data_IF_978896979268
#
_entry.id   IF_978896979268
#
_cell.length_a   1.000
_cell.length_b   1.000
_cell.length_c   1.000
_cell.angle_alpha   90.00
_cell.angle_beta   90.00
_cell.angle_gamma   90.00
#
_symmetry.space_group_name_H-M   'P 1'
#
loop_
_entity.id
_entity.type
_entity.pdbx_description
1 polymer ?
#
# COMPACT_ATOMS: atom_id res chain seq x y z
N UNK A 1 8.93 -10.23 -30.63
CA UNK A 1 9.61 -9.47 -29.61
C UNK A 1 9.01 -9.71 -28.13
N UNK A 2 9.71 -10.33 -27.32
CA UNK A 2 8.19 -10.19 -25.82
C UNK A 2 8.91 -8.16 -25.52
N UNK A 3 7.38 -7.85 -25.42
CA UNK A 3 6.73 -6.04 -24.96
C UNK A 3 6.32 -6.33 -23.77
N UNK A 4 6.98 -5.68 -22.76
CA UNK A 4 7.39 -4.89 -20.82
C UNK A 4 5.91 -4.13 -21.32
N UNK A 5 4.98 -4.79 -20.93
CA UNK A 5 3.01 -3.65 -20.32
C UNK A 5 3.78 -3.66 -19.03
N UNK A 6 3.62 -1.96 -18.89
CA UNK A 6 3.33 -1.62 -17.39
C UNK A 6 1.66 -1.01 -17.22
N UNK A 7 1.16 -1.41 -16.08
CA UNK A 7 -0.42 -1.19 -15.52
C UNK A 7 0.01 -0.62 -14.61
N UNK A 8 -1.27 0.08 -14.20
CA UNK A 8 -1.94 1.19 -13.68
C UNK A 8 -2.86 0.52 -12.82
N UNK A 9 -3.27 -0.62 -11.91
CA UNK A 9 -3.88 -0.91 -10.88
C UNK A 9 -4.92 -0.44 -10.08
N UNK A 10 -6.28 -0.15 -10.07
CA UNK A 10 -7.43 0.06 -8.66
C UNK A 10 -7.75 -1.57 -8.63
N UNK A 11 -8.07 -1.24 -6.79
CA UNK A 11 -8.74 -2.68 -6.25
C UNK A 11 -9.28 -2.25 -4.84
N UNK A 12 -10.87 -2.72 -5.02
CA UNK A 12 -11.39 -3.40 -3.33
C UNK A 12 -10.62 -4.09 -3.10
N UNK A 13 -9.78 -3.77 -1.54
CA UNK A 13 -8.97 -5.46 -1.22
C UNK A 13 -10.09 -5.96 0.05
N UNK A 14 -11.02 -6.14 0.19
CA UNK A 14 -12.01 -6.29 1.20
C UNK A 14 -12.00 -7.95 0.89
N UNK A 15 -12.32 -8.32 0.11
CA UNK A 15 -12.26 -10.07 -0.17
C UNK A 15 -11.30 -10.34 -0.53
N UNK A 16 -9.93 -9.58 -0.83
CA UNK A 16 -8.58 -10.51 -1.39
C UNK A 16 -7.55 -10.59 -0.32
N UNK A 17 -7.10 -11.74 0.09
CA UNK A 17 -6.12 -12.15 0.93
C UNK A 17 -5.01 -11.14 0.67
N UNK A 18 -4.96 -10.00 -0.09
CA UNK A 18 -3.68 -9.56 -0.26
C UNK A 18 -3.58 -8.73 -2.01
N UNK A 19 -2.69 -9.17 -1.84
CA UNK A 19 -1.81 -8.44 -3.34
C UNK A 19 -1.29 -9.90 -4.01
N UNK A 20 -0.28 -11.22 -3.29
CA UNK A 20 0.29 -11.87 -3.96
C UNK A 20 -0.52 -12.90 -3.84
N UNK A 21 0.30 -13.96 -5.09
CA UNK A 21 -0.68 -14.87 -4.97
C UNK A 21 -0.56 -16.06 -4.01
N UNK A 22 -1.23 -16.50 -3.68
CA UNK A 22 -0.88 -18.05 -2.07
C UNK A 22 -2.05 -18.83 -3.05
N UNK A 23 -1.66 -20.14 -1.85
CA UNK A 23 -2.26 -21.42 -2.32
C UNK A 23 -3.77 -21.04 -1.96
N UNK A 24 -4.80 -21.78 -2.04
CA UNK A 24 -6.44 -21.42 -1.45
C UNK A 24 -6.97 -20.10 -0.96
N UNK A 25 -6.17 -19.29 -1.57
CA UNK A 25 -6.82 -17.79 -1.10
C UNK A 25 -7.23 -16.92 -2.32
N UNK A 26 -7.97 -15.98 -2.64
CA UNK A 26 -8.36 -15.52 -3.93
C UNK A 26 -7.34 -13.91 -3.44
N UNK A 27 -6.53 -13.80 -4.18
CA UNK A 27 -5.39 -12.34 -4.53
C UNK A 27 -5.80 -12.14 -5.29
N UNK A 28 -5.13 -10.64 -5.79
CA UNK A 28 -5.34 -9.52 -6.81
C UNK A 28 -4.44 -9.80 -7.49
N UNK A 29 -3.55 -10.25 -7.67
CA UNK A 29 -2.44 -11.03 -8.52
C UNK A 29 -2.57 -11.83 -9.82
N UNK A 30 -3.34 -13.10 -8.86
CA UNK A 30 -4.44 -14.19 -9.45
C UNK A 30 -5.38 -13.84 -10.00
N UNK A 31 -5.96 -12.80 -9.82
CA UNK A 31 -7.18 -12.71 -11.23
C UNK A 31 -6.96 -12.03 -11.84
N UNK A 32 -5.84 -10.72 -11.51
CA UNK A 32 -4.87 -10.29 -13.25
C UNK A 32 -4.15 -11.35 -13.81
N UNK A 33 -3.53 -12.46 -13.28
CA UNK A 33 -2.81 -13.52 -13.86
C UNK A 33 -3.90 -14.06 -14.62
N UNK A 34 -5.06 -14.82 -14.08
CA UNK A 34 -5.82 -15.25 -15.00
C UNK A 34 -6.66 -14.94 -15.74
N UNK A 35 -6.88 -13.17 -16.02
CA UNK A 35 -7.33 -12.59 -17.07
C UNK A 35 -6.10 -12.80 -18.07
N UNK A 36 -4.77 -12.33 -17.87
CA UNK A 36 -4.03 -12.60 -19.00
C UNK A 36 -3.87 -13.46 -20.01
N UNK A 37 -3.46 -14.82 -18.48
CA UNK A 37 -3.95 -16.59 -19.23
C UNK A 37 -4.65 -16.68 -20.39
N UNK A 38 -6.33 -15.86 -20.20
CA UNK A 38 -6.94 -16.17 -21.15
C UNK A 38 -7.09 -15.54 -22.67
N UNK A 39 -6.15 -14.56 -22.32
CA UNK A 39 -5.59 -13.77 -23.23
C UNK A 39 -4.53 -13.96 -24.21
N UNK A 40 -3.31 -14.70 -23.32
CA UNK A 40 -2.51 -15.35 -24.46
C UNK A 40 -2.40 -17.21 -24.40
N UNK A 41 -3.78 -17.57 -24.29
CA UNK A 41 -3.64 -18.81 -23.97
C UNK A 41 -2.13 -19.61 -23.34
N UNK A 42 -2.00 -19.13 -22.26
CA UNK A 42 -1.01 -19.39 -21.66
C UNK A 42 -0.32 -18.73 -20.17
N UNK A 43 0.10 -19.38 -19.19
CA UNK A 43 -0.02 -18.28 -18.15
C UNK A 43 1.42 -17.30 -18.51
N UNK A 44 0.99 -16.27 -17.83
CA UNK A 44 1.58 -14.79 -17.74
C UNK A 44 1.54 -14.48 -16.64
N UNK A 45 3.02 -14.32 -16.58
CA UNK A 45 3.94 -13.65 -15.02
C UNK A 45 3.59 -12.35 -14.80
N UNK A 46 2.82 -12.00 -13.76
CA UNK A 46 2.47 -10.18 -13.16
C UNK A 46 3.29 -10.05 -11.98
N UNK A 47 4.08 -8.86 -12.56
CA UNK A 47 4.93 -8.61 -11.05
C UNK A 47 4.81 -7.04 -10.66
N UNK A 48 4.35 -7.41 -9.37
CA UNK A 48 3.58 -5.75 -8.73
C UNK A 48 4.86 -5.12 -8.40
N UNK A 49 4.52 -4.26 -7.82
CA UNK A 49 5.80 -2.46 -7.10
C UNK A 49 5.47 -3.10 -5.66
N UNK A 50 4.79 -3.53 -5.45
CA UNK A 50 5.09 -4.04 -3.66
C UNK A 50 2.81 -4.99 -3.59
N UNK A 51 3.55 -5.56 -2.09
CA UNK A 51 2.66 -6.20 -2.00
C UNK A 51 1.68 -5.21 -0.56
N UNK A 52 0.33 -5.46 -1.03
CA UNK A 52 -0.70 -5.10 -0.28
C UNK A 52 -0.65 -6.34 0.76
N UNK A 53 -1.42 -6.09 2.15
CA UNK A 53 -1.84 -7.06 3.41
C UNK A 53 -3.19 -7.42 2.57
N UNK A 54 -3.89 -7.94 3.41
CA UNK A 54 -5.26 -8.77 3.55
C UNK A 54 -6.65 -7.30 4.44
N UNK A 55 -7.79 -7.66 3.15
CA UNK A 55 -7.89 -5.98 2.79
C UNK A 55 -7.53 -4.65 2.91
N UNK A 56 -6.41 -4.76 2.46
CA UNK A 56 -5.90 -3.22 1.70
C UNK A 56 -6.19 -3.15 0.74
N UNK A 57 -6.58 -1.82 -0.04
CA UNK A 57 -7.48 -1.16 -0.97
C UNK A 57 -5.86 -0.61 -1.72
N UNK A 58 -5.80 -0.67 -3.26
CA UNK A 58 -5.14 0.65 -3.87
C UNK A 58 -5.70 1.40 -4.90
N UNK A 59 -5.80 2.81 -5.04
CA UNK A 59 -6.14 3.74 -6.13
C UNK A 59 -4.47 3.33 -7.53
N UNK A 60 -3.37 3.27 -7.06
CA UNK A 60 -1.95 3.28 -7.88
C UNK A 60 -1.58 1.82 -8.16
N UNK A 61 -1.39 0.95 -7.80
CA UNK A 61 -0.97 -0.33 -7.62
C UNK A 61 -0.07 0.12 -8.90
N UNK A 62 1.44 -0.51 -9.15
CA UNK A 62 2.10 -0.46 -10.16
C UNK A 62 2.18 -1.87 -10.82
N UNK A 63 2.19 -2.60 -11.55
CA UNK A 63 3.00 -4.31 -12.15
C UNK A 63 3.62 -4.46 -13.90
N UNK A 64 4.04 -4.79 -13.81
CA UNK A 64 4.46 -5.02 -15.63
C UNK A 64 4.28 -6.72 -15.54
N UNK A 65 4.01 -6.89 -16.85
CA UNK A 65 4.11 -7.84 -17.69
C UNK A 65 4.65 -7.97 -18.67
N UNK A 66 5.29 -9.27 -19.24
CA UNK A 66 5.87 -9.41 -20.76
C UNK A 66 4.72 -9.92 -21.62
N UNK A 67 4.92 -9.42 -22.95
CA UNK A 67 3.35 -10.44 -23.61
C UNK A 67 4.67 -10.28 -25.20
N UNK A 68 3.75 -10.78 -25.96
CA UNK A 68 3.79 -11.19 -27.64
C UNK A 68 2.90 -11.24 -28.21
N UNK A 69 1.85 -10.27 -27.64
CA UNK A 69 0.68 -9.93 -28.56
C UNK A 69 1.73 -8.59 -28.91
N UNK A 70 1.97 -8.16 -30.36
CA UNK A 70 2.35 -7.65 -30.87
C UNK A 70 1.17 -6.75 -31.75
N UNK A 71 0.15 -7.35 -32.11
CA UNK A 71 -0.71 -6.38 -33.57
C UNK A 71 -1.49 -5.57 -31.84
N UNK A 72 -1.81 -5.50 -30.61
CA UNK A 72 -2.71 -4.68 -30.02
C UNK A 72 -1.72 -3.30 -29.31
N UNK A 73 -1.91 -2.34 -29.59
CA UNK A 73 -1.32 -1.21 -28.39
C UNK A 73 -1.58 -1.29 -27.27
N UNK A 74 -0.69 -0.62 -26.38
CA UNK A 74 -0.40 -1.40 -25.21
C UNK A 74 -1.62 -0.50 -24.36
N UNK A 75 -2.09 0.64 -24.91
CA UNK A 75 -3.34 1.27 -24.00
C UNK A 75 -4.91 0.40 -24.68
N UNK A 76 -4.76 -0.80 -25.29
CA UNK A 76 -5.74 -1.54 -25.75
C UNK A 76 -5.99 -2.66 -24.73
N UNK A 77 -4.56 -2.60 -23.65
CA UNK A 77 -4.77 -3.93 -22.43
C UNK A 77 -5.96 -3.19 -21.57
N UNK A 78 -5.72 -2.31 -21.41
CA UNK A 78 -7.02 -1.62 -20.59
C UNK A 78 -8.16 -1.98 -20.76
N UNK A 79 -9.29 -1.84 -22.05
CA UNK A 79 -10.75 -2.59 -21.93
C UNK A 79 -10.86 -3.78 -22.10
N UNK A 80 -9.28 -4.62 -22.58
CA UNK A 80 -9.23 -6.31 -22.82
C UNK A 80 -9.23 -6.72 -21.28
N UNK A 81 -8.06 -6.50 -20.69
CA UNK A 81 -8.36 -7.21 -19.22
C UNK A 81 -9.43 -6.37 -18.08
N UNK A 82 -10.32 -5.12 -18.56
CA UNK A 82 -11.33 -4.84 -17.78
C UNK A 82 -12.56 -5.50 -18.41
N UNK A 83 -12.67 -6.30 -19.13
CA UNK A 83 -13.65 -7.14 -19.81
C UNK A 83 -13.54 -8.43 -19.01
N UNK A 84 -12.44 -8.89 -18.18
CA UNK A 84 -12.62 -10.22 -18.22
C UNK A 84 -12.22 -10.05 -16.69
N UNK A 85 -11.60 -9.19 -16.05
CA UNK A 85 -11.53 -8.86 -14.42
C UNK A 85 -12.85 -8.87 -13.52
N UNK A 86 -12.92 -9.35 -12.34
CA UNK A 86 -14.32 -8.95 -11.51
C UNK A 86 -14.25 -7.48 -11.40
N UNK A 87 -15.24 -7.33 -10.83
CA UNK A 87 -16.09 -5.82 -10.42
C UNK A 87 -14.92 -5.06 -9.48
N UNK A 88 -14.37 -6.05 -8.54
CA UNK A 88 -13.15 -5.09 -7.49
C UNK A 88 -12.05 -5.34 -7.78
N UNK A 89 -11.71 -5.41 -9.20
CA UNK A 89 -10.49 -5.09 -9.94
C UNK A 89 -10.56 -4.02 -11.25
N UNK A 90 -9.58 -3.07 -11.31
CA UNK A 90 -9.89 -2.29 -12.39
C UNK A 90 -8.12 -1.50 -13.30
N UNK A 91 -7.68 -1.98 -14.44
CA UNK A 91 -7.43 -1.86 -14.99
C UNK A 91 -7.05 0.22 -14.94
N UNK A 92 -6.65 0.75 -14.63
CA UNK A 92 -6.54 2.30 -15.10
C UNK A 92 -5.78 2.87 -16.41
N UNK A 93 -4.71 2.01 -16.65
CA UNK A 93 -3.70 2.44 -17.35
C UNK A 93 -2.74 1.55 -18.35
N UNK A 94 -2.55 1.40 -18.89
CA UNK A 94 -1.59 0.47 -20.03
C UNK A 94 -0.66 1.07 -20.60
N UNK A 95 0.71 0.88 -20.45
CA UNK A 95 1.60 1.93 -21.04
C UNK A 95 3.01 0.61 -21.46
N UNK A 96 3.72 0.85 -22.55
CA UNK A 96 5.13 0.50 -23.16
C UNK A 96 5.98 0.51 -21.65
N UNK A 97 6.99 -0.37 -21.11
CA UNK A 97 7.88 -0.06 -20.89
C UNK A 97 9.35 -0.74 -21.17
N UNK A 98 10.52 0.19 -21.13
CA UNK A 98 11.42 -0.97 -21.23
C UNK A 98 11.93 -1.86 -21.05
N UNK A 99 12.46 -2.70 -21.56
CA UNK A 99 12.71 -4.39 -21.20
C UNK A 99 13.30 -4.68 -19.74
N UNK A 100 14.16 -3.75 -19.41
CA UNK A 100 15.07 -3.77 -18.35
C UNK A 100 14.19 -3.42 -17.43
N UNK A 101 12.79 -2.66 -17.31
CA UNK A 101 11.96 -1.95 -16.61
C UNK A 101 10.99 -3.44 -15.62
N UNK A 102 11.10 -3.43 -14.28
CA UNK A 102 10.74 -4.41 -13.17
C UNK A 102 10.03 -3.46 -12.68
N UNK A 103 8.54 -3.49 -11.92
CA UNK A 103 7.70 -3.07 -11.29
C UNK A 103 7.97 -2.55 -9.85
N UNK A 104 8.61 -3.74 -9.21
CA UNK A 104 9.44 -3.80 -8.12
C UNK A 104 10.86 -2.77 -7.69
N UNK A 105 11.39 -3.48 -8.90
CA UNK A 105 12.89 -2.81 -8.36
C UNK A 105 13.21 -1.45 -9.10
N UNK A 106 12.42 -1.11 -10.33
CA UNK A 106 12.22 0.09 -10.91
C UNK A 106 11.42 1.43 -9.54
N UNK A 107 10.84 1.15 -8.84
CA UNK A 107 10.00 1.68 -7.84
C UNK A 107 10.91 2.55 -7.24
N UNK A 108 11.18 4.10 -6.91
CA UNK A 108 11.55 4.79 -6.19
C UNK A 108 10.52 5.36 -4.75
N UNK A 109 9.48 5.22 -5.13
CA UNK A 109 8.51 5.49 -4.00
C UNK A 109 7.16 5.11 -4.35
N UNK A 110 6.52 4.71 -2.57
CA UNK A 110 5.60 3.98 -2.62
C UNK A 110 4.56 5.30 -1.62
N UNK A 111 3.38 5.93 -1.97
CA UNK A 111 2.78 6.63 -1.43
C UNK A 111 0.96 5.61 -0.89
N UNK A 112 1.28 5.32 0.23
CA UNK A 112 0.07 5.29 0.97
C UNK A 112 -1.10 6.28 1.31
N UNK A 113 -2.14 6.37 1.62
CA UNK A 113 -3.12 7.37 2.17
C UNK A 113 -3.95 6.15 3.23
N UNK A 114 -4.02 6.48 4.29
CA UNK A 114 -5.11 5.94 5.24
C UNK A 114 -6.26 7.29 5.75
N UNK A 115 -7.46 6.47 5.45
CA UNK A 115 -8.51 7.43 5.41
C UNK A 115 -9.46 7.37 6.57
N UNK A 116 -10.01 7.93 7.59
CA UNK A 116 -10.27 8.08 8.91
C UNK A 116 -11.71 9.37 9.22
N UNK A 117 -12.50 8.27 9.39
CA UNK A 117 -14.06 9.64 9.77
C UNK A 117 -14.29 9.70 11.09
N UNK A 118 -14.36 10.99 11.53
CA UNK A 118 -14.76 11.16 13.05
C UNK A 118 -15.77 11.56 13.22
N UNK A 119 -16.65 11.00 12.43
CA UNK A 119 -18.34 10.88 12.67
C UNK A 119 -18.47 9.17 12.41
N UNK A 120 -19.71 8.57 12.63
CA UNK A 120 -20.28 7.26 12.29
C UNK A 120 -20.39 7.36 10.58
N UNK A 121 -20.02 6.22 10.03
CA UNK A 121 -19.65 6.16 8.69
C UNK A 121 -21.19 5.49 8.12
N UNK A 122 -21.13 5.69 7.06
CA UNK A 122 -22.36 5.92 6.14
C UNK A 122 -22.07 3.78 5.93
N UNK A 123 -23.43 3.69 5.73
CA UNK A 123 -22.88 1.92 5.02
C UNK A 123 -21.98 1.39 4.26
N UNK A 124 -21.86 2.32 3.27
CA UNK A 124 -20.83 1.84 2.29
C UNK A 124 -19.27 2.75 2.51
N UNK A 125 -19.38 3.60 3.44
CA UNK A 125 -18.12 4.31 4.07
C UNK A 125 -17.24 2.89 4.73
N UNK A 126 -17.70 2.24 5.22
CA UNK A 126 -17.10 1.38 6.11
C UNK A 126 -16.67 0.77 5.81
N UNK A 127 -16.64 0.23 4.44
CA UNK A 127 -15.30 -0.39 4.04
C UNK A 127 -13.96 0.13 3.55
N UNK A 128 -13.98 1.91 3.64
CA UNK A 128 -12.98 2.34 2.83
C UNK A 128 -12.24 3.48 3.62
N UNK A 129 -13.01 3.38 5.00
CA UNK A 129 -12.98 4.40 6.22
C UNK A 129 -12.77 3.56 7.58
N UNK A 130 -11.65 4.23 8.42
CA UNK A 130 -11.73 3.77 9.75
C UNK A 130 -12.21 4.41 10.73
N UNK A 131 -13.10 4.27 11.19
CA UNK A 131 -13.72 5.49 12.06
C UNK A 131 -13.27 5.48 13.41
N UNK A 132 -13.07 7.04 13.70
CA UNK A 132 -12.61 7.67 14.76
C UNK A 132 -13.68 8.20 16.06
N UNK A 133 -13.29 7.65 17.48
CA UNK A 133 -14.75 7.77 18.19
C UNK A 133 -14.54 9.96 18.57
N UNK A 134 -13.29 10.28 17.96
CA UNK A 134 -13.22 11.73 18.36
C UNK A 134 -11.67 12.35 17.30
N UNK A 135 -12.03 13.22 17.38
CA UNK A 135 -11.20 13.37 16.29
C UNK A 135 -10.33 13.87 16.81
N UNK A 136 -8.45 13.90 16.79
CA UNK A 136 -7.58 13.66 17.20
C UNK A 136 -7.02 15.34 16.66
N UNK A 137 -5.65 15.82 17.50
CA UNK A 137 -5.17 17.04 17.04
C UNK A 137 -4.23 16.90 16.00
N UNK A 138 -4.47 17.10 14.99
CA UNK A 138 -3.81 17.38 14.06
C UNK A 138 -2.70 18.08 13.87
N UNK A 139 -2.43 19.16 14.52
CA UNK A 139 -1.18 19.49 15.03
C UNK A 139 -0.34 18.66 15.57
N UNK A 140 -0.63 17.66 16.47
CA UNK A 140 0.41 16.89 17.63
C UNK A 140 0.37 15.95 16.65
N UNK A 141 -0.57 14.89 15.60
CA UNK A 141 0.00 14.13 14.78
C UNK A 141 0.74 14.61 14.11
N UNK A 142 0.80 15.40 13.44
CA UNK A 142 1.97 16.56 12.16
C UNK A 142 3.20 16.59 12.78
N UNK A 143 3.18 16.47 14.56
CA UNK A 143 4.96 16.81 15.28
C UNK A 143 5.43 15.29 15.02
N UNK A 144 4.38 14.37 15.49
CA UNK A 144 5.06 13.07 15.22
C UNK A 144 5.17 12.79 13.57
N UNK A 145 4.79 13.32 13.00
CA UNK A 145 5.50 12.78 11.47
C UNK A 145 6.80 13.20 10.70
N UNK A 146 6.56 14.59 11.34
CA UNK A 146 7.89 15.50 11.28
C UNK A 146 8.70 14.65 11.51
N UNK A 147 8.84 13.62 12.76
CA UNK A 147 10.34 13.59 13.51
C UNK A 147 10.39 11.91 12.87
N UNK A 148 9.90 11.03 12.17
CA UNK A 148 9.56 10.11 11.31
C UNK A 148 10.46 10.69 10.09
N UNK A 149 10.16 11.51 9.78
CA UNK A 149 11.22 11.82 8.27
C UNK A 149 12.43 11.74 7.67
N UNK A 150 13.11 11.34 6.79
CA UNK A 150 14.13 10.68 6.95
C UNK A 150 14.72 9.09 6.82
N UNK A 151 15.78 9.23 6.83
CA UNK A 151 15.97 7.19 6.89
C UNK A 151 15.84 7.29 8.22
N UNK A 152 15.22 6.20 8.77
CA UNK A 152 14.82 5.84 10.10
C UNK A 152 14.44 4.17 10.42
N UNK A 153 15.09 3.33 11.30
CA UNK A 153 14.95 2.36 11.83
C UNK A 153 13.23 2.07 11.63
N UNK A 154 12.76 1.36 10.58
CA UNK A 154 11.44 1.07 11.09
C UNK A 154 11.13 -0.31 12.16
N UNK A 155 11.98 -0.96 12.85
CA UNK A 155 11.91 -1.99 13.34
C UNK A 155 10.64 -2.09 13.91
N UNK A 156 10.36 -1.03 14.68
CA UNK A 156 9.53 -0.86 16.31
C UNK A 156 8.17 -1.22 15.26
N UNK A 157 8.06 -0.95 13.93
CA UNK A 157 7.04 -1.03 13.17
C UNK A 157 6.55 -2.25 12.16
N UNK A 158 7.75 -3.01 12.42
CA UNK A 158 7.87 -4.18 11.60
C UNK A 158 7.06 -5.43 12.09
N UNK A 159 6.25 -6.16 11.84
CA UNK A 159 5.41 -7.55 12.23
C UNK A 159 6.62 -8.16 12.04
N UNK A 160 6.50 -9.71 13.08
CA UNK A 160 7.45 -10.79 12.95
C UNK A 160 7.47 -11.41 11.72
N UNK A 161 6.20 -11.40 10.88
CA UNK A 161 6.10 -11.93 9.75
C UNK A 161 6.48 -11.47 8.89
N UNK A 162 7.52 -10.43 8.83
CA UNK A 162 8.09 -10.02 8.13
C UNK A 162 9.16 -10.02 7.17
N UNK A 163 9.01 -10.35 6.19
CA UNK A 163 10.33 -11.02 5.05
C UNK A 163 11.62 -10.40 5.85
N UNK A 164 11.80 -9.50 5.83
CA UNK A 164 13.11 -8.62 5.79
C UNK A 164 13.29 -8.95 7.47
N UNK A 165 12.37 -9.04 8.50
CA UNK A 165 12.76 -9.63 9.49
C UNK A 165 13.28 -10.85 9.93
N UNK A 166 12.85 -11.85 9.29
CA UNK A 166 12.98 -13.16 9.07
C UNK A 166 14.49 -13.20 8.36
N UNK A 167 15.12 -12.80 7.29
CA UNK A 167 16.13 -13.09 6.42
C UNK A 167 16.90 -12.07 7.14
N UNK A 168 16.83 -11.42 7.98
CA UNK A 168 17.62 -10.33 9.19
C UNK A 168 18.10 -9.26 8.08
N UNK A 169 17.21 -8.64 6.87
CA UNK A 169 17.41 -7.39 6.20
C UNK A 169 17.73 -6.09 6.70
N UNK A 170 18.17 -5.08 6.37
CA UNK A 170 17.93 -3.82 6.74
C UNK A 170 16.30 -3.27 7.13
N UNK A 171 16.36 -3.14 8.72
CA UNK A 171 14.72 -2.53 8.61
C UNK A 171 14.79 -0.88 8.54
N UNK A 172 15.54 -0.47 7.82
CA UNK A 172 16.35 1.23 7.66
C UNK A 172 15.30 1.64 6.43
N UNK A 173 14.08 2.75 6.35
CA UNK A 173 13.11 3.25 4.93
C UNK A 173 13.54 4.79 5.38
N UNK A 174 13.87 5.00 3.54
CA UNK A 174 13.79 6.35 3.57
C UNK A 174 12.53 7.19 3.62
N UNK A 175 12.04 7.74 4.35
CA UNK A 175 10.59 8.33 4.39
C UNK A 175 10.32 9.58 4.30
N UNK A 176 9.69 10.37 2.89
CA UNK A 176 10.00 11.13 2.07
C UNK A 176 9.10 12.22 2.76
N UNK A 177 8.17 11.56 3.68
CA UNK A 177 6.75 12.19 4.36
C UNK A 177 5.96 11.54 5.05
N UNK A 178 5.62 12.09 5.96
CA UNK A 178 4.59 11.79 6.87
C UNK A 178 3.50 12.26 7.62
N UNK A 179 2.34 12.78 7.29
CA UNK A 179 1.26 14.00 7.78
C UNK A 179 -0.02 13.29 7.74
N UNK A 180 -1.04 14.74 8.46
CA UNK A 180 -2.39 14.28 8.78
C UNK A 180 -2.70 15.14 7.93
N UNK A 181 -3.56 15.06 7.48
CA UNK A 181 -4.58 16.41 7.04
C UNK A 181 -6.30 16.15 6.27
N UNK A 182 -6.92 17.13 6.56
CA UNK A 182 -8.41 17.19 6.20
C UNK A 182 -8.84 17.42 5.38
N UNK A 183 -9.47 16.66 4.66
CA UNK A 183 -10.19 16.73 3.29
C UNK A 183 -11.58 16.72 3.37
N UNK A 184 -12.44 17.76 3.30
CA UNK A 184 -13.70 17.36 3.69
C UNK A 184 -14.31 17.36 4.63
N UNK A 185 -14.61 16.38 5.50
CA UNK A 185 -15.04 14.87 6.42
C UNK A 185 -14.20 14.44 6.66
N UNK A 186 -12.64 13.97 6.21
CA UNK A 186 -12.09 12.97 6.12
C UNK A 186 -10.79 12.70 6.73
N UNK A 187 -10.44 12.64 7.93
CA UNK A 187 -8.87 12.86 8.03
C UNK A 187 -8.10 11.70 7.55
N UNK A 188 -7.32 12.55 6.61
CA UNK A 188 -6.48 11.17 5.56
C UNK A 188 -5.32 11.24 6.16
N UNK A 189 -4.72 10.40 6.91
CA UNK A 189 -2.61 10.23 7.26
C UNK A 189 -1.93 9.67 5.51
N UNK A 190 -1.25 10.67 4.89
CA UNK A 190 -0.57 10.44 3.94
C UNK A 190 0.91 10.09 4.06
N UNK A 191 1.48 8.80 3.55
CA UNK A 191 3.21 8.39 4.10
C UNK A 191 3.22 8.01 2.72
N UNK A 192 4.71 8.44 2.34
CA UNK A 192 5.71 7.69 1.64
C UNK A 192 6.52 7.71 1.31
N UNK A 193 7.18 6.78 0.93
CA UNK A 193 8.53 6.29 1.53
C UNK A 193 9.09 5.42 0.41
N UNK A 194 10.69 5.03 0.39
CA UNK A 194 10.97 4.49 -0.65
C UNK A 194 10.57 2.43 -0.62
N UNK A 195 10.12 2.24 0.33
CA UNK A 195 9.92 0.79 0.62
C UNK A 195 8.72 1.06 2.27
N UNK A 196 8.45 -0.11 2.07
CA UNK A 196 7.22 -0.40 3.26
C UNK A 196 7.53 -1.72 3.89
N UNK A 197 8.01 -2.08 4.92
CA UNK A 197 7.56 -3.35 5.84
C UNK A 197 6.37 -3.93 6.03
N UNK A 198 6.26 -4.94 5.46
CA UNK A 198 4.60 -5.60 6.66
C UNK A 198 3.95 -4.75 7.91
N UNK A 199 2.21 -4.85 7.60
CA UNK A 199 2.17 -3.54 8.41
C UNK A 199 2.59 -2.53 8.86
N UNK A 200 3.80 -1.47 8.48
CA UNK A 200 4.39 -0.74 8.92
C UNK A 200 3.42 0.67 8.72
N UNK A 201 2.57 0.67 7.79
CA UNK A 201 1.83 2.01 7.45
C UNK A 201 0.58 2.27 8.21
N UNK A 202 0.01 0.82 8.92
CA UNK A 202 -0.73 0.80 9.74
C UNK A 202 -0.31 0.55 11.41
N UNK A 203 0.48 0.30 11.42
CA UNK A 203 1.50 0.47 12.78
C UNK A 203 1.68 1.54 13.12
N UNK A 204 2.54 2.33 11.98
CA UNK A 204 3.01 3.67 12.27
C UNK A 204 2.00 4.58 12.74
N UNK A 205 0.24 4.39 11.73
CA UNK A 205 -0.98 4.88 11.51
C UNK A 205 -1.01 4.93 13.67
N UNK A 206 -1.48 3.62 13.61
CA UNK A 206 -2.22 3.56 15.05
C UNK A 206 -1.06 4.20 16.60
N UNK A 207 0.69 3.96 16.00
CA UNK A 207 1.24 4.50 16.81
C UNK A 207 1.15 5.81 16.94
N UNK A 208 0.67 6.72 16.23
CA UNK A 208 0.58 8.22 15.97
C UNK A 208 -0.78 8.63 16.76
N UNK A 209 -1.96 8.07 17.05
CA UNK A 209 -3.16 7.82 17.16
C UNK A 209 -3.31 7.98 18.67
N UNK A 210 -2.52 6.46 19.07
CA UNK A 210 -2.40 5.78 20.39
C UNK A 210 -1.57 7.29 21.26
N UNK A 211 -0.45 7.57 20.80
CA UNK A 211 0.31 8.53 21.25
C UNK A 211 -0.61 9.68 21.28
N UNK A 212 -1.48 10.38 20.46
CA UNK A 212 -2.11 11.15 20.71
C UNK A 212 -2.85 11.62 21.83
N UNK A 213 -3.47 10.36 22.11
CA UNK A 213 -4.47 10.06 22.50
C UNK A 213 -4.10 10.02 23.79
N UNK A 214 -2.70 9.60 24.54
CA UNK A 214 -1.85 9.05 25.70
C UNK A 214 -1.42 10.44 26.25
N UNK A 215 -1.40 11.53 25.52
CA UNK A 215 -0.52 12.57 25.82
C UNK A 215 0.90 12.31 25.41
N UNK A 216 1.08 11.46 24.76
CA UNK A 216 3.09 11.05 24.79
C UNK A 216 3.59 12.34 24.15
N UNK A 217 4.69 13.45 24.73
CA UNK A 217 5.40 14.51 23.80
C UNK A 217 5.84 13.57 22.70
N UNK A 218 5.92 14.59 21.55
CA UNK A 218 6.48 14.13 20.19
C UNK A 218 7.85 13.60 20.48
N UNK A 219 8.82 14.08 21.50
CA UNK A 219 10.64 14.13 21.78
C UNK A 219 10.73 12.56 21.62
N UNK A 220 9.50 12.25 22.75
CA UNK A 220 9.68 10.41 22.83
C UNK A 220 9.82 9.75 22.24
N UNK A 221 8.71 10.01 20.74
CA UNK A 221 8.98 9.28 19.26
C UNK A 221 10.27 8.68 18.99
N UNK A 222 11.35 9.51 19.11
CA UNK A 222 12.65 9.35 18.83
C UNK A 222 13.45 8.16 19.62
N UNK A 223 13.14 8.55 21.18
CA UNK A 223 13.75 7.71 22.16
C UNK A 223 13.19 6.14 21.93
N UNK A 224 11.84 6.17 21.53
CA UNK A 224 10.81 5.08 21.46
C UNK A 224 11.89 4.17 20.10
N UNK A 225 12.08 5.14 19.20
CA UNK A 225 11.83 4.37 17.65
C UNK A 225 13.86 3.56 18.14
N UNK A 226 14.84 4.65 19.07
CA UNK A 226 15.91 4.28 19.20
C UNK A 226 15.96 2.43 20.01
N UNK A 227 14.99 2.65 21.33
CA UNK A 227 14.57 1.36 21.55
C UNK A 227 14.56 -0.06 21.17
N UNK A 228 14.18 0.32 19.60
CA UNK A 228 13.72 -1.06 18.69
C UNK A 228 11.99 -2.13 19.60
N UNK A 229 12.04 -1.80 20.60
CA UNK A 229 10.85 -2.15 21.16
C UNK A 229 9.84 -2.25 20.71
N UNK A 230 9.06 -3.19 19.54
CA UNK A 230 7.76 -3.23 19.03
C UNK A 230 6.77 -3.01 19.87
N UNK A 231 6.92 -3.48 21.58
CA UNK A 231 6.17 -3.21 22.64
C UNK A 231 5.54 -1.85 23.13
N UNK A 232 6.36 -1.10 22.61
CA UNK A 232 6.23 0.14 23.09
C UNK A 232 5.42 0.86 22.00
N UNK A 233 5.35 0.64 20.89
CA UNK A 233 4.79 0.91 19.40
C UNK A 233 3.20 0.98 20.15
N UNK A 234 1.78 1.69 19.00
CA UNK A 234 0.97 1.67 19.61
C UNK A 234 0.42 0.54 18.68
N UNK A 235 -1.15 -0.09 18.58
CA UNK A 235 -1.89 -0.81 17.83
C UNK A 235 -1.54 -0.90 16.04
N UNK A 236 -1.65 -1.65 15.58
CA UNK A 236 -1.49 -2.29 14.42
C UNK A 236 -3.12 -2.03 13.58
N UNK A 237 -3.46 -0.34 13.28
CA UNK A 237 -5.00 -0.51 12.61
C UNK A 237 -5.30 -1.67 12.11
N UNK A 238 -6.83 -1.57 11.78
CA UNK A 238 -7.34 -2.34 10.33
C UNK A 238 -7.06 -2.09 9.38
N UNK A 239 -7.25 -3.17 7.98
CA UNK A 239 -6.22 -3.00 6.67
C UNK A 239 -7.54 -2.15 6.12
N UNK A 240 -9.13 -2.02 6.60
CA UNK A 240 -9.69 -1.37 5.52
C UNK A 240 -9.28 0.47 5.96
N UNK A 241 -9.80 0.94 5.02
CA UNK A 241 -9.32 2.59 4.85
C UNK A 241 -7.96 2.99 4.34
N UNK A 242 -7.17 1.58 4.43
CA UNK A 242 -5.64 1.85 3.65
C UNK A 242 -5.18 1.42 2.27
N UNK A 243 -5.09 2.76 1.62
CA UNK A 243 -4.96 2.56 0.10
C UNK A 243 -3.35 2.95 -0.54
N UNK A 244 -2.96 1.73 -0.84
CA UNK A 244 -1.74 1.78 -1.83
C UNK A 244 -2.09 3.04 -3.14
N UNK A 245 -1.80 4.19 -2.47
CA UNK A 245 -2.19 5.40 -3.58
C UNK A 245 -1.88 5.51 -4.90
N UNK A 246 -0.30 5.67 -4.85
CA UNK A 246 0.56 5.82 -5.82
C UNK A 246 1.89 5.05 -5.88
N UNK A 247 2.28 4.42 -7.14
CA UNK A 247 4.17 4.05 -7.18
C UNK A 247 4.92 5.02 -7.77
N UNK A 248 5.75 5.61 -7.62
CA UNK A 248 6.71 6.73 -8.66
C UNK A 248 7.89 5.89 -9.23
N UNK A 249 8.16 6.29 -9.75
CA UNK A 249 9.39 5.18 -11.20
C UNK A 249 10.50 6.46 -11.22
#
# INVERSE_FOLDING_TARGET
MNRNIKLVIAYDGTEFHGWQRQENYRSVQEEIEKALEKMHSRPVNLTGSGRTDSGVHAAGQAANFFTDIDSMEAGRFVPALNSLLPHDVRVLEACEAQNDFHARFSAKARLYRYQFLCRPPLLYESRYFLRLYRCPSLSLLNAYGRLLSGETDCSIFASAGDTAVIEGKSLNRYLYRAYFYIEKDTLIFEICANAFLRNMVRSVAGTFLHYEETGTPPEKLREIIASKERSLAGPTLPPHGLFLWRVDF
#
